data_IF_016561565116
#
_entry.id   IF_016561565116
#
_cell.length_a   1.000
_cell.length_b   1.000
_cell.length_c   1.000
_cell.angle_alpha   90.00
_cell.angle_beta   90.00
_cell.angle_gamma   90.00
#
_symmetry.space_group_name_H-M   'P 1'
#
loop_
_entity.id
_entity.type
_entity.pdbx_description
1 polymer ?
#
# COMPACT_ATOMS: atom_id res chain seq x y z
N UNK A 1 7.67 13.18 -16.18
CA UNK A 1 7.67 12.17 -15.22
C UNK A 1 9.22 12.45 -14.84
N UNK A 2 9.57 14.21 -15.35
CA UNK A 2 10.80 14.61 -14.57
C UNK A 2 10.55 15.13 -13.16
N UNK A 3 9.68 14.97 -12.32
CA UNK A 3 9.32 15.60 -11.08
C UNK A 3 9.52 14.11 -10.09
N UNK A 4 10.30 13.13 -10.17
CA UNK A 4 9.95 11.79 -9.11
C UNK A 4 11.64 11.88 -8.73
N UNK A 5 11.65 11.85 -7.30
CA UNK A 5 13.07 12.08 -6.68
C UNK A 5 13.65 10.97 -5.99
N UNK A 6 14.94 10.71 -6.34
CA UNK A 6 15.01 9.13 -5.65
C UNK A 6 14.57 8.92 -4.30
N UNK A 7 14.22 9.57 -3.57
CA UNK A 7 13.55 9.83 -2.16
C UNK A 7 12.26 9.46 -1.71
N UNK A 8 11.26 9.98 -3.25
CA UNK A 8 10.24 9.76 -3.03
C UNK A 8 9.34 8.22 -2.66
N UNK A 9 10.18 7.50 -2.69
CA UNK A 9 9.72 5.88 -2.94
C UNK A 9 10.28 5.41 -1.14
N UNK A 10 11.35 6.67 -0.37
CA UNK A 10 11.46 6.30 0.93
C UNK A 10 10.53 7.15 1.94
N UNK A 11 9.72 6.95 2.15
CA UNK A 11 8.68 7.76 3.46
C UNK A 11 8.82 7.82 4.56
N UNK A 12 10.07 7.09 4.96
CA UNK A 12 10.75 7.50 6.39
C UNK A 12 11.72 8.63 6.34
N UNK A 13 11.93 9.30 5.18
CA UNK A 13 12.62 10.69 4.85
C UNK A 13 12.31 11.63 3.79
N UNK A 14 10.87 11.26 3.21
CA UNK A 14 10.09 11.88 1.87
C UNK A 14 9.88 12.84 2.54
N UNK A 15 9.08 13.31 4.18
CA UNK A 15 8.68 14.23 4.75
C UNK A 15 9.27 14.48 5.93
N UNK A 16 10.17 13.51 6.65
CA UNK A 16 11.05 13.47 8.21
C UNK A 16 11.70 15.47 8.12
N UNK A 17 11.31 16.01 9.61
CA UNK A 17 11.80 17.40 9.56
C UNK A 17 12.83 16.87 10.68
N UNK A 18 12.94 16.53 11.44
CA UNK A 18 13.66 16.47 12.74
C UNK A 18 13.93 15.08 13.03
N UNK A 19 13.55 13.99 12.58
CA UNK A 19 13.66 12.78 13.08
C UNK A 19 12.65 11.56 11.68
N UNK A 20 12.96 10.25 12.70
CA UNK A 20 12.63 9.37 11.77
C UNK A 20 10.94 9.26 12.56
N UNK A 21 10.03 8.59 11.46
CA UNK A 21 9.07 8.63 11.73
C UNK A 21 8.87 7.73 12.69
N UNK A 22 7.62 7.32 14.00
CA UNK A 22 7.22 6.15 14.61
C UNK A 22 7.05 5.23 13.73
N UNK A 23 7.13 3.95 14.84
CA UNK A 23 6.67 2.30 14.09
C UNK A 23 7.40 1.53 13.47
N UNK A 24 7.23 0.69 13.23
CA UNK A 24 7.62 -0.61 12.44
C UNK A 24 8.55 -0.63 11.05
N UNK A 25 9.63 -0.45 11.11
CA UNK A 25 9.71 -0.10 9.82
C UNK A 25 9.82 -1.21 8.61
N UNK A 26 9.18 -1.07 7.59
CA UNK A 26 9.19 -2.35 6.65
C UNK A 26 9.59 -2.05 5.17
N UNK A 27 9.53 -2.95 4.40
CA UNK A 27 10.17 -2.65 2.97
C UNK A 27 8.84 -3.36 2.05
N UNK A 28 7.84 -2.56 1.19
CA UNK A 28 7.06 -2.80 0.56
C UNK A 28 7.43 -3.17 -0.91
N UNK A 29 7.56 -4.68 -1.12
CA UNK A 29 8.42 -4.69 -2.96
C UNK A 29 7.03 -5.36 -3.68
N UNK A 30 7.93 -5.79 -4.86
CA UNK A 30 7.06 -6.49 -5.92
C UNK A 30 7.27 -6.20 -7.25
N UNK A 31 6.37 -6.46 -8.35
CA UNK A 31 6.21 -6.42 -9.37
C UNK A 31 5.32 -6.22 -9.99
N UNK A 32 5.05 -4.94 -11.52
CA UNK A 32 3.88 -4.69 -11.94
C UNK A 32 3.80 -5.89 -13.27
N UNK A 33 2.45 -6.62 -13.48
CA UNK A 33 2.61 -6.97 -14.61
C UNK A 33 2.16 -7.10 -15.65
N UNK A 34 1.56 -7.54 -16.64
CA UNK A 34 0.59 -7.36 -17.67
C UNK A 34 -0.61 -9.13 -17.41
N UNK A 35 -1.65 -9.10 -17.94
CA UNK A 35 -2.18 -10.30 -18.08
C UNK A 35 -1.37 -11.31 -18.37
N UNK A 36 -0.42 -11.40 -19.81
CA UNK A 36 0.20 -12.63 -19.93
C UNK A 36 1.54 -12.66 -19.01
N UNK A 37 1.93 -12.01 -17.38
CA UNK A 37 2.62 -11.93 -16.57
C UNK A 37 4.11 -11.20 -16.95
N UNK A 38 4.12 -10.49 -18.08
CA UNK A 38 5.17 -9.97 -18.74
C UNK A 38 5.60 -8.72 -17.67
N UNK A 39 6.71 -8.18 -17.31
CA UNK A 39 6.65 -7.05 -16.60
C UNK A 39 6.35 -5.64 -17.70
N UNK A 40 5.20 -4.79 -16.25
CA UNK A 40 4.87 -3.38 -16.94
C UNK A 40 6.26 -2.39 -16.49
N UNK A 41 7.27 -2.15 -17.28
CA UNK A 41 8.02 -1.09 -17.11
C UNK A 41 8.04 0.24 -16.80
N UNK A 42 8.74 0.95 -16.63
CA UNK A 42 8.60 2.90 -16.68
C UNK A 42 6.98 2.78 -16.23
N UNK A 43 6.45 2.64 -15.20
CA UNK A 43 5.21 2.87 -15.17
C UNK A 43 5.53 3.21 -13.27
N UNK A 44 4.56 4.85 -13.56
CA UNK A 44 4.35 5.10 -12.17
C UNK A 44 3.11 4.54 -11.22
N UNK A 45 3.84 3.98 -10.12
CA UNK A 45 3.35 3.36 -8.86
C UNK A 45 3.23 4.22 -7.93
N UNK A 46 1.93 4.68 -7.43
CA UNK A 46 1.66 5.87 -5.96
C UNK A 46 1.40 4.63 -4.94
N UNK A 47 1.41 5.32 -3.56
CA UNK A 47 1.19 4.61 -2.52
C UNK A 47 0.46 5.59 -1.31
N UNK A 48 -0.22 5.48 -0.48
CA UNK A 48 -0.67 6.33 0.53
C UNK A 48 -1.73 5.56 1.64
N UNK A 49 -0.85 6.09 2.73
CA UNK A 49 -1.49 5.14 4.38
C UNK A 49 -1.35 5.84 5.15
N UNK A 50 -1.94 5.48 6.42
CA UNK A 50 -2.11 6.33 7.95
C UNK A 50 -0.25 5.85 8.27
N UNK A 51 -0.55 6.45 9.61
CA UNK A 51 0.64 6.39 10.32
C UNK A 51 0.49 4.74 10.97
N UNK A 52 1.75 4.99 11.98
CA UNK A 52 1.95 3.19 12.98
C UNK A 52 0.82 3.49 14.06
N UNK A 53 0.09 4.87 13.99
CA UNK A 53 -0.90 4.82 15.21
C UNK A 53 -2.38 4.78 14.26
N UNK A 54 -2.47 4.20 12.81
CA UNK A 54 -3.57 4.57 12.53
C UNK A 54 -4.40 5.62 11.63
N UNK A 55 -2.87 6.57 12.16
CA UNK A 55 -4.18 8.24 11.72
C UNK A 55 -3.55 8.56 10.12
N UNK A 56 -4.47 9.30 9.49
CA UNK A 56 -3.97 9.81 7.97
C UNK A 56 -3.71 11.07 8.22
N UNK A 57 -3.00 11.33 7.41
CA UNK A 57 -2.51 13.09 7.30
C UNK A 57 -3.67 13.70 6.54
N UNK A 58 -4.71 13.75 7.00
CA UNK A 58 -5.61 14.08 5.77
C UNK A 58 -6.69 14.99 6.66
N UNK A 59 -7.09 16.07 5.97
CA UNK A 59 -8.29 17.54 6.77
C UNK A 59 -9.42 16.33 7.12
N UNK A 60 -10.12 15.88 6.43
CA UNK A 60 -11.26 14.72 6.78
C UNK A 60 -11.17 13.88 8.02
N UNK A 61 -9.50 13.57 8.39
CA UNK A 61 -9.51 12.41 8.85
C UNK A 61 -9.67 12.97 10.29
N UNK A 62 -10.62 12.32 11.48
CA UNK A 62 -10.90 12.46 12.49
C UNK A 62 -10.60 11.47 14.15
N UNK A 63 -9.65 10.79 13.20
CA UNK A 63 -9.43 9.58 14.20
C UNK A 63 -8.61 10.28 15.58
N UNK A 64 -8.65 9.98 16.93
CA UNK A 64 -7.85 10.50 17.94
C UNK A 64 -6.46 10.30 17.68
N UNK A 65 -5.55 9.34 16.88
CA UNK A 65 -4.40 9.00 17.26
C UNK A 65 -3.71 10.11 16.48
N UNK A 66 -2.23 10.48 17.00
CA UNK A 66 -1.69 11.64 16.63
C UNK A 66 -1.13 11.62 15.56
N UNK A 67 -0.92 12.82 15.26
CA UNK A 67 -0.36 13.08 13.87
C UNK A 67 1.15 12.60 13.75
N UNK A 68 2.00 11.86 13.00
CA UNK A 68 3.40 11.85 13.37
C UNK A 68 3.93 13.04 13.08
N UNK A 69 4.89 13.83 13.13
CA UNK A 69 5.24 14.71 12.70
C UNK A 69 6.59 14.83 11.25
N UNK A 70 7.13 13.80 11.39
CA UNK A 70 7.92 13.13 10.41
C UNK A 70 7.50 12.02 9.24
N UNK A 71 6.11 12.00 9.59
CA UNK A 71 5.66 10.78 8.54
C UNK A 71 4.89 11.40 7.31
N UNK A 72 4.64 11.58 6.05
CA UNK A 72 3.86 11.97 4.87
C UNK A 72 2.38 10.91 4.69
N UNK A 73 2.81 9.69 4.71
CA UNK A 73 2.34 8.77 4.42
C UNK A 73 1.92 8.85 2.74
N UNK A 74 2.55 9.11 2.33
CA UNK A 74 2.79 9.20 0.74
C UNK A 74 3.56 9.05 0.04
N UNK A 75 3.97 8.40 -1.21
CA UNK A 75 5.37 7.87 -1.43
C UNK A 75 4.75 7.75 -3.30
N UNK A 76 6.03 7.48 -4.33
CA UNK A 76 5.93 7.37 -5.42
C UNK A 76 7.22 6.96 -6.23
N UNK A 77 7.02 6.04 -7.21
CA UNK A 77 7.98 5.61 -8.22
C UNK A 77 7.92 5.11 -9.18
N UNK A 78 8.94 4.56 -9.99
CA UNK A 78 8.58 4.08 -11.35
C UNK A 78 9.45 2.49 -11.17
N UNK A 79 8.34 1.86 -11.95
CA UNK A 79 8.91 0.47 -11.91
C UNK A 79 10.06 0.52 -12.93
N UNK A 80 11.41 -0.56 -12.94
CA UNK A 80 12.54 -0.70 -13.26
C UNK A 80 12.22 -1.53 -14.59
N UNK A 81 13.17 -2.07 -15.48
CA UNK A 81 12.80 -2.85 -16.87
C UNK A 81 12.26 -4.24 -16.66
N UNK A 82 11.96 -4.86 -15.16
CA UNK A 82 11.82 -5.73 -14.54
C UNK A 82 10.01 -6.04 -14.26
N UNK A 83 9.53 -4.27 -13.99
CA UNK A 83 8.35 -3.88 -13.48
C UNK A 83 8.87 -3.91 -12.19
N UNK A 84 9.86 -3.99 -11.33
CA UNK A 84 10.31 -3.99 -10.01
C UNK A 84 9.83 -2.56 -9.75
N UNK A 85 9.08 -2.54 -8.37
CA UNK A 85 9.13 -1.55 -7.48
C UNK A 85 9.62 -1.43 -5.82
N UNK A 86 9.47 -0.71 -5.21
CA UNK A 86 10.14 -1.05 -4.21
C UNK A 86 9.70 0.74 -2.72
N UNK A 87 8.91 0.53 -2.01
CA UNK A 87 9.33 1.76 -0.82
C UNK A 87 9.51 1.19 0.43
N UNK A 88 9.99 2.16 1.32
CA UNK A 88 10.40 2.25 2.41
C UNK A 88 9.64 3.03 3.25
N UNK A 89 8.72 2.29 4.12
CA UNK A 89 8.02 3.04 4.85
C UNK A 89 8.13 2.41 6.48
N UNK A 90 6.78 2.97 7.26
CA UNK A 90 6.83 2.51 8.59
C UNK A 90 4.82 1.23 8.29
N UNK A 91 4.90 0.75 8.96
CA UNK A 91 3.72 -0.43 8.95
C UNK A 91 2.63 0.26 9.47
N UNK A 92 1.19 0.35 8.77
CA UNK A 92 0.68 1.42 9.07
C UNK A 92 0.05 0.67 10.60
N UNK A 93 -1.09 1.12 11.08
CA UNK A 93 -1.69 1.01 12.29
C UNK A 93 -3.31 0.50 11.68
N UNK A 94 -4.04 -0.47 12.24
CA UNK A 94 -5.19 -0.52 12.04
C UNK A 94 -6.15 0.91 12.06
N UNK A 95 -7.31 0.78 11.33
CA UNK A 95 -7.86 2.06 11.37
C UNK A 95 -9.71 1.67 11.91
N UNK A 96 -10.06 2.97 12.00
CA UNK A 96 -11.61 2.32 12.86
C UNK A 96 -12.16 3.54 12.17
N UNK A 97 -13.29 2.32 11.64
CA UNK A 97 -14.27 2.70 10.69
C UNK A 97 -15.24 2.85 11.19
N UNK A 98 -16.26 4.27 11.13
CA UNK A 98 -17.32 4.83 11.92
C UNK A 98 -18.07 4.19 12.06
N UNK A 99 -18.12 2.48 11.63
CA UNK A 99 -19.67 2.03 11.71
C UNK A 99 -19.98 1.11 13.13
N UNK A 100 -20.79 2.06 13.97
CA UNK A 100 -21.33 2.01 14.80
C UNK A 100 -21.13 0.99 16.24
N UNK A 101 -19.82 -0.03 16.02
CA UNK A 101 -20.15 -0.63 17.02
C UNK A 101 -18.13 -1.29 16.97
N UNK A 102 -17.68 -0.60 17.26
CA UNK A 102 -15.88 -1.38 17.18
C UNK A 102 -15.10 -1.76 16.10
N UNK A 103 -15.44 -1.23 15.14
CA UNK A 103 -14.91 -1.76 13.87
C UNK A 103 -13.77 -1.48 13.47
N UNK A 104 -12.77 -2.08 13.09
CA UNK A 104 -11.59 -1.83 12.80
C UNK A 104 -11.13 -2.27 11.44
N UNK A 105 -10.84 -1.55 11.09
CA UNK A 105 -10.14 -1.65 9.42
C UNK A 105 -8.51 -2.52 9.55
N UNK A 106 -8.11 -3.30 9.00
CA UNK A 106 -6.48 -3.84 9.01
C UNK A 106 -6.17 -2.97 8.49
N UNK A 107 -4.77 -3.35 9.05
CA UNK A 107 -3.27 -2.48 8.22
C UNK A 107 -3.34 -2.77 6.99
N UNK A 108 -3.20 -1.56 6.17
CA UNK A 108 -3.28 -1.17 4.76
C UNK A 108 -2.73 -0.44 4.15
N UNK A 109 -2.10 -0.57 3.08
CA UNK A 109 -1.39 0.58 2.17
C UNK A 109 -2.32 0.65 1.11
N UNK A 110 -2.55 1.73 0.63
CA UNK A 110 -3.59 2.50 -0.82
C UNK A 110 -2.49 2.21 -2.13
N UNK A 111 -2.69 1.35 -2.86
CA UNK A 111 -1.93 1.76 -4.11
C UNK A 111 -3.07 2.08 -5.39
N UNK A 112 -2.12 3.19 -6.06
CA UNK A 112 -2.81 3.50 -7.10
C UNK A 112 -1.40 3.59 -8.33
N UNK A 113 -1.92 2.55 -9.85
CA UNK A 113 -1.01 1.88 -10.35
C UNK A 113 -1.34 2.44 -12.12
N UNK A 114 -0.64 3.24 -12.51
CA UNK A 114 -0.87 3.41 -13.86
C UNK A 114 -0.19 2.36 -15.35
N UNK A 115 -1.08 2.27 -15.89
CA UNK A 115 -0.87 1.23 -17.02
C UNK A 115 -0.44 1.98 -17.92
N UNK A 116 0.21 1.28 -18.96
CA UNK A 116 0.46 1.73 -20.34
C UNK A 116 -0.45 2.37 -21.14
N UNK A 117 -1.48 1.98 -21.18
CA UNK A 117 -2.73 2.75 -21.74
C UNK A 117 -2.76 4.57 -21.63
N UNK A 118 -3.44 4.84 -22.53
CA UNK A 118 -4.26 6.03 -21.99
C UNK A 118 -5.61 5.85 -20.98
N UNK A 119 -5.42 6.01 -19.91
CA UNK A 119 -6.48 6.69 -18.90
C UNK A 119 -6.03 5.00 -18.11
N UNK A 120 -5.66 4.41 -18.10
CA UNK A 120 -5.42 3.01 -17.58
C UNK A 120 -4.91 3.33 -16.10
N UNK A 121 -5.81 2.95 -15.09
CA UNK A 121 -4.62 3.41 -13.96
C UNK A 121 -5.53 1.98 -13.17
N UNK A 122 -5.40 1.66 -12.13
CA UNK A 122 -5.71 0.71 -10.73
C UNK A 122 -5.48 1.12 -9.76
N UNK A 123 -6.42 1.62 -8.90
CA UNK A 123 -6.64 1.79 -7.46
C UNK A 123 -7.23 0.49 -6.86
N UNK A 124 -5.97 0.17 -5.76
CA UNK A 124 -6.19 -0.93 -4.69
C UNK A 124 -5.96 -1.05 -3.58
N UNK A 125 -5.87 -2.24 -2.62
CA UNK A 125 -5.96 -2.06 -1.27
C UNK A 125 -4.91 -3.08 -1.66
N UNK A 126 -3.58 -3.08 -0.41
CA UNK A 126 -2.94 -3.78 -0.11
C UNK A 126 -2.58 -4.20 1.80
N UNK A 127 -3.07 -5.82 1.95
CA UNK A 127 -3.40 -6.07 3.40
C UNK A 127 -2.07 -7.04 3.78
N UNK A 128 -1.71 -7.05 5.06
CA UNK A 128 -0.41 -7.63 5.48
C UNK A 128 -0.81 -9.41 6.02
N UNK A 129 0.05 -10.35 5.50
CA UNK A 129 -0.12 -11.53 5.59
C UNK A 129 -0.46 -11.79 7.33
N UNK A 130 -0.89 -12.20 7.78
CA UNK A 130 -1.05 -12.63 9.35
C UNK A 130 -1.90 -11.48 9.90
N UNK A 131 -2.87 -10.69 9.21
CA UNK A 131 -3.57 -9.47 10.25
C UNK A 131 -4.95 -10.16 10.23
N UNK A 132 -5.08 -10.69 11.60
CA UNK A 132 -6.65 -11.42 11.83
C UNK A 132 -7.68 -10.28 11.68
N UNK A 133 -7.61 -9.21 11.20
CA UNK A 133 -8.49 -8.02 10.89
C UNK A 133 -9.27 -8.12 9.66
N UNK A 134 -8.65 -8.92 8.71
CA UNK A 134 -8.83 -9.04 7.49
C UNK A 134 -10.16 -9.74 7.09
N UNK A 135 -10.53 -10.99 7.52
CA UNK A 135 -11.33 -11.60 7.88
C UNK A 135 -12.60 -11.38 8.47
N UNK A 136 -12.30 -9.84 9.16
CA UNK A 136 -13.39 -9.38 9.63
C UNK A 136 -13.56 -7.86 9.17
N UNK A 137 -12.77 -7.56 8.37
CA UNK A 137 -13.17 -6.24 7.11
C UNK A 137 -14.28 -5.68 6.18
N UNK A 138 -15.11 -5.41 6.56
CA UNK A 138 -16.50 -5.37 5.79
C UNK A 138 -16.11 -4.83 4.24
N UNK A 139 -15.14 -4.38 3.68
CA UNK A 139 -14.73 -4.38 2.35
C UNK A 139 -13.88 -5.84 2.07
N UNK A 140 -13.29 -5.90 3.04
CA UNK A 140 -12.65 -7.38 2.16
C UNK A 140 -13.99 -8.22 2.31
N UNK A 141 -14.82 -8.76 2.85
CA UNK A 141 -16.03 -9.62 2.59
C UNK A 141 -17.02 -9.16 1.52
N UNK A 142 -16.89 -7.94 1.52
CA UNK A 142 -17.48 -7.39 -0.03
C UNK A 142 -17.24 -7.89 -1.36
N UNK A 143 -15.89 -8.98 -1.23
CA UNK A 143 -15.17 -9.04 -2.41
C UNK A 143 -15.90 -10.84 -2.61
N UNK A 144 -16.21 -10.93 -3.61
CA UNK A 144 -16.74 -12.45 -3.87
C UNK A 144 -15.67 -13.55 -3.94
N UNK A 145 -14.71 -13.95 -4.35
CA UNK A 145 -13.98 -14.46 -4.80
C UNK A 145 -12.49 -14.04 -3.91
N UNK A 146 -12.55 -15.77 -3.35
CA UNK A 146 -11.12 -15.32 -1.99
C UNK A 146 -10.02 -15.56 -3.02
N UNK A 147 -9.75 -15.71 -4.39
CA UNK A 147 -8.13 -15.60 -4.89
C UNK A 147 -7.90 -14.04 -5.38
N UNK A 148 -8.94 -13.42 -5.10
CA UNK A 148 -8.91 -11.85 -5.16
C UNK A 148 -8.67 -11.28 -4.38
N UNK A 149 -9.53 -11.89 -2.77
CA UNK A 149 -8.76 -11.29 -1.60
C UNK A 149 -7.23 -11.76 -1.46
N UNK A 150 -6.85 -13.35 -1.70
CA UNK A 150 -5.31 -13.90 -1.70
C UNK A 150 -4.53 -12.78 -2.17
N UNK A 151 -4.51 -12.50 -3.40
CA UNK A 151 -4.31 -11.46 -4.22
C UNK A 151 -4.25 -10.05 -3.73
N UNK A 152 -4.81 -9.26 -2.71
CA UNK A 152 -4.71 -8.47 -1.95
C UNK A 152 -3.76 -8.29 -0.62
N UNK A 153 -3.02 -9.58 -0.09
CA UNK A 153 -2.34 -9.89 0.89
C UNK A 153 -0.69 -9.95 0.40
N UNK A 154 -0.09 -9.25 0.80
CA UNK A 154 1.01 -8.87 0.57
C UNK A 154 1.90 -9.82 1.56
N UNK A 155 2.58 -11.05 0.99
CA UNK A 155 3.33 -12.28 2.10
C UNK A 155 4.55 -11.28 2.53
N UNK A 156 5.24 -12.14 3.40
CA UNK A 156 6.48 -12.15 4.42
C UNK A 156 7.28 -12.21 3.31
N UNK A 157 8.70 -12.09 3.54
CA UNK A 157 9.70 -11.99 2.83
C UNK A 157 10.94 -12.26 2.90
N UNK A 158 11.10 -12.99 4.07
CA UNK A 158 12.22 -12.96 4.84
C UNK A 158 13.44 -12.89 3.71
N UNK A 159 13.58 -13.11 3.01
CA UNK A 159 14.71 -12.94 1.87
C UNK A 159 15.44 -11.53 1.80
N UNK A 160 14.19 -10.41 1.59
CA UNK A 160 14.01 -9.28 1.19
C UNK A 160 14.20 -8.43 2.58
N UNK A 161 14.06 -9.03 4.12
CA UNK A 161 14.05 -8.82 5.10
C UNK A 161 15.36 -8.11 5.37
N UNK A 162 15.20 -6.74 5.73
CA UNK A 162 16.94 -6.52 6.66
C UNK A 162 16.93 -6.64 8.32
N UNK A 163 17.64 -7.81 8.51
CA UNK A 163 17.73 -8.07 10.08
C UNK A 163 18.05 -6.78 10.85
N UNK A 164 17.18 -6.84 11.73
CA UNK A 164 17.52 -5.40 13.15
C UNK A 164 17.19 -4.12 12.37
N UNK A 165 17.06 -4.16 11.63
CA UNK A 165 16.26 -2.59 10.44
C UNK A 165 14.54 -2.47 9.61
N UNK A 166 14.36 -3.17 9.37
CA UNK A 166 13.28 -3.51 8.75
C UNK A 166 12.27 -4.84 7.47
N UNK A 167 11.26 -5.01 8.18
CA UNK A 167 10.74 -6.71 7.60
C UNK A 167 10.49 -6.07 6.16
N UNK A 168 10.42 -7.01 5.23
CA UNK A 168 10.09 -7.07 4.08
C UNK A 168 8.55 -7.95 3.44
N UNK A 169 7.75 -7.21 2.78
CA UNK A 169 6.61 -7.58 2.52
C UNK A 169 6.43 -7.81 0.74
N UNK A 170 6.17 -8.98 0.53
CA UNK A 170 6.29 -8.71 -1.48
C UNK A 170 4.49 -8.84 -1.93
N UNK A 171 4.28 -7.74 -2.53
CA UNK A 171 3.18 -7.62 -3.22
C UNK A 171 3.14 -7.52 -4.52
N UNK A 172 3.04 -8.28 -5.41
CA UNK A 172 2.77 -8.38 -6.93
C UNK A 172 1.54 -7.72 -7.39
N UNK A 173 1.53 -7.44 -8.39
CA UNK A 173 0.45 -6.36 -8.86
C UNK A 173 -0.05 -6.92 -10.50
N UNK A 174 -1.30 -7.38 -10.83
CA UNK A 174 -1.60 -7.45 -12.24
C UNK A 174 -2.12 -6.72 -12.96
N UNK A 175 -2.20 -5.68 -13.51
CA UNK A 175 -2.90 -4.82 -14.35
C UNK A 175 -4.37 -4.99 -14.65
N UNK A 176 -4.48 -6.44 -15.39
CA UNK A 176 -5.74 -6.95 -16.19
C UNK A 176 -5.43 -8.49 -16.53
N UNK A 177 -6.47 -8.87 -17.26
CA UNK A 177 -7.04 -10.42 -17.14
C UNK A 177 -7.56 -10.96 -16.40
N UNK A 178 -8.38 -12.37 -16.13
CA UNK A 178 -8.73 -13.61 -15.52
C UNK A 178 -8.03 -13.37 -14.47
N UNK A 179 -6.50 -13.06 -14.36
CA UNK A 179 -5.37 -12.53 -12.88
C UNK A 179 -5.18 -11.44 -12.27
N UNK A 180 -6.24 -10.67 -12.95
CA UNK A 180 -5.71 -9.20 -12.56
C UNK A 180 -5.90 -8.96 -10.85
N UNK A 181 -5.05 -7.78 -10.88
CA UNK A 181 -5.37 -7.56 -9.10
C UNK A 181 -6.97 -6.61 -8.97
N UNK A 182 -7.56 -7.41 -7.95
CA UNK A 182 -7.97 -6.62 -7.08
C UNK A 182 -8.61 -5.03 -7.47
N UNK A 183 -9.57 -3.94 -8.00
CA UNK A 183 -9.25 -3.17 -8.01
C UNK A 183 -10.96 -2.49 -6.81
N UNK A 184 -10.41 -1.24 -6.23
CA UNK A 184 -11.61 -0.41 -5.74
C UNK A 184 -12.32 0.24 -7.24
N UNK A 185 -14.19 -0.39 -6.74
CA UNK A 185 -14.83 0.30 -8.36
C UNK A 185 -15.61 1.22 -7.14
N UNK A 186 -15.17 1.74 -6.00
CA UNK A 186 -16.39 2.87 -5.45
C UNK A 186 -15.40 4.03 -5.13
N UNK A 187 -15.63 5.01 -5.44
CA UNK A 187 -14.90 6.37 -4.26
C UNK A 187 -14.56 6.32 -2.88
N UNK A 188 -14.12 6.21 -2.79
CA UNK A 188 -13.81 6.61 -0.93
C UNK A 188 -14.69 7.56 -0.58
N UNK A 189 -15.38 7.30 0.44
CA UNK A 189 -16.27 8.41 1.14
C UNK A 189 -17.57 8.08 0.91
N UNK A 190 -18.37 7.54 0.28
CA UNK A 190 -20.12 7.62 0.10
C UNK A 190 -20.24 5.68 1.00
#
# INVERSE_FOLDING_TARGET
HNDIDAIDNDLLRNYAKSGDPIGERIIVHGRVLDEHGRPVRNTLVEIWQANAGGRYRHKKDTYLAAIDPNFGGCGRTLTDDNGYYSFRTVKPGAYPWRNWINSWRPAHIHFSVFGTAFAQRLITQMYFEGDPLIAKCPIVQAIPDQRAVDQLVAALDLNATIPLDSIAYKFDIVLRGSRSTFFENRPEGN
#
